data_IF_353507030354
#
_entry.id   IF_353507030354
#
_cell.length_a   1.000
_cell.length_b   1.000
_cell.length_c   1.000
_cell.angle_alpha   90.00
_cell.angle_beta   90.00
_cell.angle_gamma   90.00
#
_symmetry.space_group_name_H-M   'P 1'
#
loop_
_entity.id
_entity.type
_entity.pdbx_description
1 polymer ?
#
# COMPACT_ATOMS: atom_id res chain seq x y z
N UNK A 1 -6.88 10.53 10.13
CA UNK A 1 -8.17 10.56 9.54
C UNK A 1 -9.29 10.25 10.29
N UNK A 2 -8.86 8.75 11.48
CA UNK A 2 -10.58 8.89 12.11
C UNK A 2 -10.82 9.78 13.05
N UNK A 3 -10.14 10.59 13.57
CA UNK A 3 -11.15 11.51 14.16
C UNK A 3 -11.89 12.22 12.78
N UNK A 4 -11.49 12.75 11.89
CA UNK A 4 -12.58 13.28 10.42
C UNK A 4 -13.22 12.19 10.33
N UNK A 5 -13.14 10.70 9.87
CA UNK A 5 -13.82 9.78 9.77
C UNK A 5 -15.19 9.79 11.01
N UNK A 6 -14.62 9.85 12.01
CA UNK A 6 -15.47 9.88 13.82
C UNK A 6 -16.76 11.51 13.36
N UNK A 7 -16.02 12.22 13.08
CA UNK A 7 -16.64 13.54 13.44
C UNK A 7 -17.83 14.08 12.32
N UNK A 8 -17.44 13.42 11.20
CA UNK A 8 -18.26 13.45 9.93
C UNK A 8 -19.37 11.75 9.92
N UNK A 9 -18.82 10.95 10.22
CA UNK A 9 -20.09 9.62 9.94
C UNK A 9 -19.49 9.41 8.81
N UNK A 10 -18.35 9.39 8.06
CA UNK A 10 -18.26 8.84 6.71
C UNK A 10 -17.51 7.21 6.79
N UNK A 11 -17.71 7.14 5.35
CA UNK A 11 -16.56 6.18 4.70
C UNK A 11 -15.00 7.17 4.48
N UNK A 12 -13.79 6.97 5.04
CA UNK A 12 -12.56 7.39 4.50
C UNK A 12 -11.69 6.46 4.26
N UNK A 13 -11.69 6.60 2.80
CA UNK A 13 -10.72 5.74 1.77
C UNK A 13 -9.16 6.42 1.80
N UNK A 14 -8.09 5.92 2.34
CA UNK A 14 -6.74 6.32 2.42
C UNK A 14 -6.64 5.42 0.67
N UNK A 15 -5.92 6.14 -0.37
CA UNK A 15 -5.29 5.52 -1.15
C UNK A 15 -3.86 5.82 -1.32
N UNK A 16 -3.32 4.83 -1.43
CA UNK A 16 -1.44 4.93 -1.20
C UNK A 16 -0.54 4.10 -2.38
N UNK A 17 0.30 4.83 -2.58
CA UNK A 17 1.48 3.85 -3.51
C UNK A 17 1.78 2.79 -3.23
N UNK A 18 2.43 1.70 -4.42
CA UNK A 18 3.09 0.19 -4.59
C UNK A 18 2.65 -0.13 -5.70
N UNK A 19 1.73 0.40 -6.74
CA UNK A 19 2.01 -0.28 -7.93
C UNK A 19 1.37 -1.60 -7.58
N UNK A 20 2.76 -2.83 -8.36
CA UNK A 20 1.96 -3.97 -8.14
C UNK A 20 2.02 -4.98 -6.98
N UNK A 21 2.42 -4.24 -5.93
CA UNK A 21 2.92 -4.89 -4.66
C UNK A 21 1.90 -3.82 -3.34
N UNK A 22 1.37 -4.73 -2.55
CA UNK A 22 0.76 -4.17 -1.25
C UNK A 22 1.25 -3.93 0.01
N UNK A 23 2.89 -3.98 -0.21
CA UNK A 23 3.12 -3.57 0.98
C UNK A 23 3.47 -2.44 2.25
N UNK A 24 2.85 -1.77 1.21
CA UNK A 24 2.17 0.05 1.96
C UNK A 24 1.23 0.25 2.42
N UNK A 25 0.38 -0.41 1.74
CA UNK A 25 -1.24 -0.68 1.97
C UNK A 25 -1.21 -1.35 3.29
N UNK A 26 -0.63 -2.49 3.03
CA UNK A 26 -1.03 -3.72 4.37
C UNK A 26 -0.25 -3.16 5.59
N UNK A 27 1.22 -2.59 5.61
CA UNK A 27 1.90 -2.31 6.96
C UNK A 27 1.18 -1.28 7.36
N UNK A 28 0.74 0.09 6.42
CA UNK A 28 0.07 1.18 6.74
C UNK A 28 -1.65 1.30 7.30
N UNK A 29 -2.08 0.47 6.62
CA UNK A 29 -3.44 -0.08 7.03
C UNK A 29 -3.74 -0.66 8.76
N UNK A 30 -2.88 -1.90 8.78
CA UNK A 30 -3.02 -2.82 9.84
C UNK A 30 -2.02 -1.38 11.22
N UNK A 31 -1.13 -0.99 10.90
CA UNK A 31 -0.26 0.15 11.81
C UNK A 31 -1.39 1.48 11.99
N UNK A 32 -2.04 2.03 11.15
CA UNK A 32 -3.35 2.82 11.06
C UNK A 32 -4.49 2.09 11.18
N UNK A 33 -4.94 0.91 11.76
CA UNK A 33 -5.98 0.24 12.44
C UNK A 33 -7.43 0.63 11.14
N UNK A 34 -7.15 0.28 9.71
CA UNK A 34 -8.15 0.36 8.52
C UNK A 34 -9.05 -1.04 9.28
N UNK A 35 -9.83 -0.58 8.49
CA UNK A 35 -10.95 -1.35 8.83
C UNK A 35 -10.80 -2.95 7.36
N UNK A 36 -10.42 -2.53 6.57
CA UNK A 36 -9.88 -3.40 5.02
C UNK A 36 -9.21 -2.48 4.81
N UNK A 37 -8.10 -3.62 3.81
CA UNK A 37 -6.74 -3.45 3.32
C UNK A 37 -6.78 -3.82 2.11
N UNK A 38 -6.89 -3.14 1.09
CA UNK A 38 -7.13 -3.53 -0.75
C UNK A 38 -5.89 -3.61 -0.71
N UNK A 39 -5.53 -4.50 -1.56
CA UNK A 39 -3.86 -4.97 -1.86
C UNK A 39 -4.17 -5.60 -3.42
N UNK A 40 -2.74 -5.22 -4.18
CA UNK A 40 -3.17 -6.09 -5.78
C UNK A 40 -3.21 -7.40 -5.65
N UNK A 41 -2.38 -7.55 -5.26
CA UNK A 41 -2.29 -9.43 -4.83
C UNK A 41 -3.68 -9.94 -4.32
N UNK A 42 -4.29 -9.60 -3.90
CA UNK A 42 -5.56 -9.99 -3.82
C UNK A 42 -7.29 -9.22 -4.22
N UNK A 43 -7.21 -9.97 -5.40
CA UNK A 43 -8.56 -8.98 -6.35
C UNK A 43 -9.46 -9.13 -4.94
N UNK A 44 -10.28 -8.10 -4.92
CA UNK A 44 -11.34 -7.38 -3.97
C UNK A 44 -12.60 -7.84 -4.22
N UNK A 45 -13.76 -8.72 -3.55
CA UNK A 45 -15.01 -8.65 -3.73
C UNK A 45 -15.79 -7.11 -3.07
N UNK A 46 -16.52 -6.55 -3.91
CA UNK A 46 -17.10 -5.43 -3.45
C UNK A 46 -18.21 -5.51 -2.46
N UNK A 47 -19.01 -6.95 -2.28
CA UNK A 47 -19.41 -6.89 -1.51
C UNK A 47 -19.13 -7.66 0.11
N UNK A 48 -18.37 -8.55 -0.04
CA UNK A 48 -17.09 -8.53 1.19
C UNK A 48 -16.80 -6.86 1.72
N UNK A 49 -16.63 -5.82 1.00
CA UNK A 49 -15.93 -4.31 1.51
C UNK A 49 -17.28 -3.76 1.80
N UNK A 50 -18.39 -4.09 1.44
CA UNK A 50 -19.60 -2.99 1.43
C UNK A 50 -20.08 -3.66 3.47
N UNK A 51 -20.05 -5.04 3.40
CA UNK A 51 -20.46 -6.01 4.53
C UNK A 51 -19.68 -5.35 5.62
N UNK A 52 -18.40 -5.45 5.73
CA UNK A 52 -16.78 -5.02 6.45
C UNK A 52 -17.31 -3.28 6.92
N UNK A 53 -17.83 -2.53 5.94
CA UNK A 53 -18.51 -0.75 6.24
C UNK A 53 -19.30 -1.10 6.86
N UNK A 54 -20.69 -1.56 6.49
CA UNK A 54 -21.72 -1.86 7.17
C UNK A 54 -21.58 -2.60 8.88
N UNK A 55 -20.91 -3.47 8.91
CA UNK A 55 -20.75 -4.17 10.31
C UNK A 55 -19.70 -3.09 11.39
N UNK A 56 -19.01 -2.34 10.89
CA UNK A 56 -18.53 -0.84 11.54
C UNK A 56 -19.44 -0.02 11.91
N UNK A 57 -20.28 0.45 10.68
CA UNK A 57 -21.28 1.56 11.46
C UNK A 57 -22.71 0.82 12.14
N UNK A 58 -22.57 -0.37 12.20
CA UNK A 58 -23.50 -1.04 13.60
C UNK A 58 -22.89 -0.99 14.94
N UNK A 59 -21.60 -0.86 14.76
CA UNK A 59 -20.68 -0.33 16.26
C UNK A 59 -20.78 0.91 16.67
N UNK A 60 -21.07 1.75 15.88
CA UNK A 60 -21.07 3.32 15.97
C UNK A 60 -19.64 4.32 15.50
N UNK A 61 -18.93 3.14 14.57
CA UNK A 61 -17.84 3.80 13.83
C UNK A 61 -17.66 3.80 13.04
N UNK A 62 -17.29 5.51 12.07
CA UNK A 62 -16.73 5.02 11.05
C UNK A 62 -15.88 4.39 10.27
N UNK A 63 -16.23 3.53 9.46
CA UNK A 63 -14.84 3.24 8.48
C UNK A 63 -13.83 3.51 7.87
N UNK A 64 -12.41 3.38 8.08
CA UNK A 64 -11.14 3.43 7.16
C UNK A 64 -11.16 2.29 6.46
N UNK A 65 -10.83 2.57 5.12
CA UNK A 65 -10.15 1.93 3.92
C UNK A 65 -9.19 2.33 3.68
N UNK A 66 -7.95 1.14 3.83
CA UNK A 66 -6.58 1.54 3.20
C UNK A 66 -6.67 1.06 1.59
N UNK A 67 -6.36 1.30 0.54
CA UNK A 67 -6.28 0.90 -0.75
C UNK A 67 -5.02 0.97 -1.47
N UNK A 68 -4.26 0.13 -2.01
CA UNK A 68 -3.24 0.55 -2.78
C UNK A 68 -3.66 0.72 -4.17
N UNK A 69 -3.04 1.84 -4.46
CA UNK A 69 -3.09 2.57 -6.16
C UNK A 69 -3.59 1.01 -7.37
N UNK A 70 -2.65 -0.09 -6.92
CA UNK A 70 -2.95 -1.13 -8.01
C UNK A 70 -3.74 -1.98 -7.52
N UNK A 71 -4.92 -1.89 -6.54
CA UNK A 71 -5.85 -2.95 -6.04
C UNK A 71 -7.14 -3.11 -7.10
N UNK A 72 -6.95 -3.98 -7.54
CA UNK A 72 -8.55 -4.66 -8.56
C UNK A 72 -9.48 -5.37 -7.50
N UNK A 73 -10.70 -4.83 -8.02
CA UNK A 73 -12.11 -5.74 -7.88
C UNK A 73 -11.81 -7.08 -8.80
N UNK A 74 -12.39 -8.16 -8.04
CA UNK A 74 -12.68 -8.95 -8.95
C UNK A 74 -13.26 -9.21 -9.70
N UNK A 75 -13.95 -8.66 -10.63
CA UNK A 75 -14.84 -8.40 -11.94
C UNK A 75 -14.89 -7.28 -12.44
N UNK A 76 -13.33 -6.62 -12.38
CA UNK A 76 -12.44 -5.55 -13.05
C UNK A 76 -11.20 -5.37 -13.26
N UNK A 77 -11.00 -4.51 -14.52
CA UNK A 77 -9.88 -4.27 -14.58
C UNK A 77 -8.88 -3.26 -14.20
N UNK A 78 -8.12 -3.09 -13.75
CA UNK A 78 -7.17 -1.86 -13.78
C UNK A 78 -7.70 -0.22 -13.69
N UNK A 79 -7.89 0.37 -12.79
CA UNK A 79 -8.62 1.40 -12.54
C UNK A 79 -7.33 2.94 -12.93
N UNK A 80 -7.78 2.83 -13.95
CA UNK A 80 -6.54 4.30 -14.20
C UNK A 80 -7.59 5.84 -14.81
N UNK A 81 -6.57 6.77 -13.79
CA UNK A 81 -7.58 7.83 -14.13
C UNK A 81 -7.60 8.53 -15.68
N UNK A 82 -6.65 7.82 -17.01
CA UNK A 82 -6.80 8.43 -18.06
C UNK A 82 -6.10 7.52 -18.93
N UNK A 83 -5.60 6.76 -18.61
CA UNK A 83 -4.88 5.92 -19.52
C UNK A 83 -3.42 6.19 -19.53
N UNK A 84 -2.84 6.97 -19.35
CA UNK A 84 -1.71 8.13 -19.57
C UNK A 84 -0.36 7.25 -19.05
N UNK A 85 0.93 7.19 -19.75
CA UNK A 85 1.61 6.51 -18.82
C UNK A 85 2.89 7.68 -18.29
N UNK A 86 3.61 7.00 -17.49
CA UNK A 86 4.51 7.95 -16.48
C UNK A 86 6.15 8.02 -17.69
N UNK A 87 6.71 8.78 -16.56
CA UNK A 87 7.76 9.06 -17.70
C UNK A 87 8.70 7.80 -17.91
N UNK A 88 8.80 6.93 -17.36
CA UNK A 88 9.17 5.48 -17.65
C UNK A 88 8.36 3.87 -18.66
N UNK A 89 7.32 4.94 -19.09
CA UNK A 89 6.16 4.24 -19.83
C UNK A 89 5.32 3.18 -19.20
N UNK A 90 5.29 3.34 -17.59
CA UNK A 90 4.88 2.65 -17.03
C UNK A 90 2.47 3.01 -17.08
N UNK A 91 1.89 2.39 -16.95
CA UNK A 91 0.19 2.87 -16.26
C UNK A 91 0.28 3.95 -15.66
N UNK A 92 -0.12 4.86 -15.31
CA UNK A 92 -0.27 5.69 -14.35
C UNK A 92 -1.25 4.95 -13.63
N UNK A 93 -1.22 4.14 -12.06
CA UNK A 93 -1.82 3.62 -11.39
C UNK A 93 -2.27 4.92 -10.65
N UNK A 94 -4.43 5.38 -10.47
CA UNK A 94 -4.99 6.14 -9.70
C UNK A 94 -6.02 6.44 -9.82
N UNK A 95 -6.74 6.66 -8.74
CA UNK A 95 -8.67 6.73 -8.72
C UNK A 95 -9.48 5.40 -8.12
N UNK A 96 -8.16 4.36 -8.11
CA UNK A 96 -9.31 3.36 -7.49
C UNK A 96 -10.15 3.56 -6.47
N UNK A 97 -9.19 4.57 -5.49
CA UNK A 97 -9.99 5.11 -4.07
C UNK A 97 -11.66 6.09 -4.74
N UNK A 98 -11.35 7.04 -5.34
CA UNK A 98 -12.32 7.79 -6.12
C UNK A 98 -13.52 7.04 -6.37
N UNK A 99 -13.07 5.74 -7.76
CA UNK A 99 -14.08 4.33 -7.69
C UNK A 99 -14.83 3.91 -7.00
N UNK A 100 -13.90 3.69 -5.56
CA UNK A 100 -14.78 2.58 -4.72
C UNK A 100 -15.19 3.64 -3.72
N UNK A 101 -15.00 4.62 -3.50
CA UNK A 101 -16.15 6.05 -3.08
C UNK A 101 -17.36 5.93 -3.02
N UNK A 102 -17.32 6.21 -4.80
CA UNK A 102 -18.34 6.02 -5.46
C UNK A 102 -19.23 4.77 -5.47
N UNK A 103 -18.39 3.63 -5.66
CA UNK A 103 -19.40 2.62 -5.63
C UNK A 103 -19.93 2.35 -3.90
N UNK A 104 -18.99 2.37 -3.23
CA UNK A 104 -19.67 2.52 -1.15
C UNK A 104 -20.86 3.45 -1.39
N UNK A 105 -20.82 4.89 -1.83
CA UNK A 105 -21.88 5.35 -1.47
C UNK A 105 -23.19 4.92 -1.91
N UNK A 106 -22.80 4.31 -2.96
CA UNK A 106 -24.28 3.67 -3.70
C UNK A 106 -24.52 2.73 -3.05
N UNK A 107 -23.81 1.63 -2.90
CA UNK A 107 -24.62 0.21 -2.13
C UNK A 107 -24.85 0.43 -0.31
N UNK A 108 -24.30 1.25 0.09
CA UNK A 108 -24.40 1.33 1.71
C UNK A 108 -25.50 2.62 2.19
N UNK A 109 -25.10 3.66 0.62
CA UNK A 109 -25.81 5.29 1.08
C UNK A 109 -24.99 6.11 2.09
N UNK A 110 -24.13 5.65 2.62
CA UNK A 110 -23.25 6.80 3.46
C UNK A 110 -21.77 7.45 2.68
N UNK A 111 -22.02 8.70 3.02
CA UNK A 111 -21.18 9.68 2.14
C UNK A 111 -19.78 8.96 2.49
N UNK A 112 -18.79 9.29 0.81
CA UNK A 112 -17.98 8.45 0.98
C UNK A 112 -16.71 9.55 0.66
N UNK A 113 -15.57 9.31 1.13
CA UNK A 113 -14.02 10.55 1.09
C UNK A 113 -12.81 9.64 0.77
N UNK A 114 -12.19 9.95 -0.33
CA UNK A 114 -10.88 9.60 -0.90
C UNK A 114 -9.83 10.76 -0.23
N UNK A 115 -9.08 10.23 -0.22
CA UNK A 115 -7.55 11.09 0.51
C UNK A 115 -6.23 9.89 -0.30
N UNK A 116 -6.29 10.60 -1.51
CA UNK A 116 -4.80 9.91 -1.94
C UNK A 116 -3.55 11.01 -1.64
N UNK A 117 -2.73 9.84 -0.95
CA UNK A 117 -1.50 10.52 -0.50
C UNK A 117 -0.15 10.77 -1.36
N UNK A 118 -0.87 10.12 -1.82
CA UNK A 118 0.19 10.42 -2.96
C UNK A 118 2.26 10.56 -2.81
N UNK A 119 2.80 11.87 -3.48
CA UNK A 119 4.00 11.57 -3.03
C UNK A 119 4.31 12.12 -1.81
N UNK A 120 3.70 12.63 -0.86
CA UNK A 120 3.79 12.45 0.56
C UNK A 120 4.53 11.87 1.05
N UNK A 121 3.86 10.75 0.56
CA UNK A 121 4.46 9.00 0.95
C UNK A 121 5.85 9.55 0.92
N UNK A 122 7.04 9.71 0.11
CA UNK A 122 8.10 10.04 -0.04
C UNK A 122 8.76 10.98 0.62
N UNK A 123 8.05 11.82 0.99
CA UNK A 123 8.90 12.91 2.31
C UNK A 123 8.75 12.76 3.82
N UNK A 124 9.15 13.57 4.28
CA UNK A 124 9.49 13.21 6.10
C UNK A 124 10.99 13.46 6.22
N UNK A 125 10.93 13.49 7.72
CA UNK A 125 12.42 13.55 8.27
C UNK A 125 12.87 12.13 8.36
N UNK A 126 13.77 11.72 8.09
CA UNK A 126 14.38 10.23 8.83
C UNK A 126 14.54 10.06 9.38
N UNK A 127 14.11 8.94 10.25
CA UNK A 127 14.16 8.43 11.84
C UNK A 127 15.78 7.98 12.14
N UNK A 128 15.92 7.82 13.45
CA UNK A 128 17.16 7.05 14.12
C UNK A 128 17.54 5.43 12.63
N UNK A 129 16.84 5.09 12.71
CA UNK A 129 16.98 3.70 12.11
C UNK A 129 17.28 3.78 10.38
N UNK A 130 16.73 4.77 10.11
CA UNK A 130 16.66 5.15 8.06
C UNK A 130 18.32 6.07 8.14
N UNK A 131 18.53 6.60 9.43
CA UNK A 131 19.55 7.25 9.20
C UNK A 131 20.73 6.53 9.45
N UNK A 132 20.97 5.25 10.41
CA UNK A 132 21.56 4.24 10.59
C UNK A 132 21.66 3.34 9.48
N UNK A 133 21.25 3.17 9.50
CA UNK A 133 20.76 2.05 8.14
C UNK A 133 21.33 2.35 6.32
N UNK A 134 21.08 3.81 6.17
CA UNK A 134 21.36 4.25 5.27
C UNK A 134 22.72 4.47 5.53
N UNK A 135 23.61 4.92 6.48
CA UNK A 135 25.03 5.03 7.20
C UNK A 135 25.67 3.70 6.42
N UNK A 136 25.30 2.48 6.96
CA UNK A 136 25.64 1.18 6.66
C UNK A 136 25.77 0.43 5.67
N UNK A 137 24.56 1.08 4.56
CA UNK A 137 24.63 0.70 3.16
C UNK A 137 25.78 1.86 2.07
N UNK A 138 25.82 2.51 2.84
CA UNK A 138 26.74 3.56 1.88
C UNK A 138 28.57 3.09 2.27
N UNK A 139 28.56 2.61 3.44
CA UNK A 139 29.78 1.84 3.83
C UNK A 139 29.95 0.87 3.13
N UNK A 140 29.02 -0.56 3.01
CA UNK A 140 29.61 -1.07 2.47
C UNK A 140 29.07 -1.15 0.57
N UNK A 141 28.57 -0.14 0.17
CA UNK A 141 28.48 0.38 -0.87
C UNK A 141 30.15 0.09 -1.45
N UNK A 142 30.95 1.24 -0.70
CA UNK A 142 32.09 1.69 -0.81
C UNK A 142 33.54 0.54 -1.27
N UNK A 143 32.98 -0.66 0.12
CA UNK A 143 33.91 -1.89 0.49
C UNK A 143 33.79 -2.91 -0.60
N UNK A 144 31.98 -2.74 -1.29
CA UNK A 144 31.75 -3.15 -2.81
C UNK A 144 32.48 -3.19 -4.22
N UNK A 145 32.62 -1.59 -4.25
CA UNK A 145 33.94 -0.86 -5.16
C UNK A 145 35.15 -1.55 -5.07
N UNK A 146 35.74 -1.37 -3.65
CA UNK A 146 36.94 -2.07 -3.56
C UNK A 146 37.41 -3.14 -3.68
N UNK A 147 36.64 -3.88 -3.62
CA UNK A 147 36.59 -5.69 -3.81
C UNK A 147 35.89 -5.42 -5.03
N UNK A 148 36.46 -5.03 -5.92
CA UNK A 148 35.11 -4.51 -7.18
C UNK A 148 34.04 -5.63 -7.71
N UNK A 149 33.21 -6.17 -6.92
CA UNK A 149 32.16 -7.06 -6.91
C UNK A 149 30.95 -5.96 -7.23
N UNK A 150 31.32 -5.86 -8.89
CA UNK A 150 30.14 -5.30 -9.84
C UNK A 150 29.02 -6.47 -10.04
N UNK A 151 27.74 -5.65 -10.56
CA UNK A 151 26.79 -5.93 -10.28
C UNK A 151 26.26 -6.99 -9.71
N UNK A 152 26.47 -5.94 -8.44
CA UNK A 152 25.93 -6.00 -7.12
C UNK A 152 25.40 -4.98 -6.58
N UNK A 153 24.53 -5.39 -5.79
CA UNK A 153 23.72 -4.22 -4.90
C UNK A 153 23.90 -4.51 -3.24
N UNK A 154 23.94 -3.58 -2.62
CA UNK A 154 23.82 -4.12 -0.74
C UNK A 154 22.18 -4.00 -0.60
N UNK A 155 22.27 -5.19 0.48
CA UNK A 155 20.61 -5.68 0.76
C UNK A 155 20.76 -5.71 2.45
N UNK A 156 19.68 -5.51 3.01
CA UNK A 156 19.46 -5.89 4.77
C UNK A 156 18.86 -7.43 4.34
N UNK A 157 19.96 -8.45 5.35
CA UNK A 157 19.40 -9.82 5.16
C UNK A 157 19.14 -9.98 6.84
N UNK A 158 18.25 -9.62 7.46
CA UNK A 158 17.81 -9.95 8.95
C UNK A 158 18.93 -8.42 9.56
N UNK A 159 19.47 -8.50 10.41
CA UNK A 159 20.68 -7.21 10.99
C UNK A 159 21.80 -6.95 10.03
N UNK A 160 22.00 -7.61 9.08
CA UNK A 160 23.69 -7.87 8.21
C UNK A 160 22.93 -7.53 6.79
N UNK A 161 23.98 -5.88 6.50
CA UNK A 161 24.37 -5.90 5.26
C UNK A 161 25.12 -7.11 4.49
N UNK A 162 24.31 -7.44 3.02
CA UNK A 162 24.91 -8.60 2.56
C UNK A 162 25.09 -7.62 1.05
N UNK A 163 25.80 -8.33 -0.02
CA UNK A 163 26.05 -8.29 -1.48
C UNK A 163 24.92 -9.12 -1.79
N UNK A 164 24.22 -8.93 -3.00
CA UNK A 164 23.11 -9.44 -3.64
C UNK A 164 23.46 -9.18 -5.20
N UNK A 165 23.57 -10.48 -6.16
CA UNK A 165 23.68 -9.87 -7.53
C UNK A 165 22.25 -9.50 -7.93
N UNK A 166 22.42 -7.97 -8.78
CA UNK A 166 21.79 -7.73 -9.56
C UNK A 166 21.05 -8.51 -9.99
N UNK A 167 20.90 -9.40 -11.03
CA UNK A 167 20.09 -10.45 -11.39
C UNK A 167 18.95 -11.07 -10.44
N UNK A 168 19.59 -11.22 -9.24
CA UNK A 168 18.76 -11.91 -7.74
C UNK A 168 17.56 -10.77 -7.78
N UNK A 169 17.80 -9.76 -7.63
CA UNK A 169 17.22 -8.72 -6.56
C UNK A 169 16.74 -8.31 -7.58
N UNK A 170 16.65 -8.26 -8.93
CA UNK A 170 15.16 -7.66 -10.03
C UNK A 170 14.58 -8.65 -10.55
N UNK A 171 14.92 -10.04 -10.82
CA UNK A 171 14.29 -10.93 -11.76
C UNK A 171 13.31 -10.93 -11.01
N UNK A 172 12.53 -11.05 -9.91
CA UNK A 172 11.23 -11.05 -9.42
C UNK A 172 10.94 -10.00 -8.60
N UNK A 173 9.67 -10.43 -8.66
CA UNK A 173 9.01 -8.86 -7.76
C UNK A 173 8.19 -9.56 -6.38
N UNK A 174 8.79 -9.04 -5.44
CA UNK A 174 8.62 -9.27 -4.08
C UNK A 174 7.27 -8.57 -3.65
N UNK A 175 6.54 -9.42 -3.89
CA UNK A 175 4.84 -9.31 -3.41
C UNK A 175 4.76 -9.66 -1.79
N UNK A 176 3.43 -9.38 -1.20
CA UNK A 176 2.66 -9.70 -0.36
C UNK A 176 2.51 -10.86 -0.27
N UNK A 177 3.46 -12.01 0.39
CA UNK A 177 2.61 -13.57 0.48
C UNK A 177 1.23 -13.36 1.77
N UNK A 178 0.47 -14.25 0.82
CA UNK A 178 -0.98 -14.80 1.64
C UNK A 178 -1.10 -14.39 3.04
N UNK A 179 0.01 -15.27 3.41
CA UNK A 179 -0.51 -15.71 4.82
C UNK A 179 -0.18 -14.09 5.84
N UNK A 180 0.61 -13.12 5.34
CA UNK A 180 0.23 -11.89 5.95
C UNK A 180 -0.46 -11.06 5.54
N UNK A 181 -1.43 -11.45 4.59
CA UNK A 181 -2.61 -10.44 4.10
C UNK A 181 -3.65 -11.40 4.98
N UNK A 182 -3.45 -12.33 5.35
CA UNK A 182 -4.35 -13.08 6.13
C UNK A 182 -4.62 -12.83 7.60
N UNK A 183 -3.38 -12.40 8.05
CA UNK A 183 -3.20 -11.94 9.40
C UNK A 183 -3.90 -10.33 9.66
N UNK A 184 -4.10 -9.88 8.58
CA UNK A 184 -4.86 -8.19 8.35
C UNK A 184 -6.31 -8.55 8.39
N UNK A 185 -6.71 -9.46 7.57
CA UNK A 185 -8.14 -10.00 7.65
C UNK A 185 -8.96 -10.15 9.03
N UNK A 186 -8.15 -10.55 9.99
CA UNK A 186 -8.56 -10.94 11.18
C UNK A 186 -9.02 -9.60 11.35
N UNK A 187 -8.84 -8.33 11.69
CA UNK A 187 -8.96 -6.94 12.01
C UNK A 187 -10.42 -6.39 10.96
N UNK A 188 -10.75 -7.30 9.67
CA UNK A 188 -11.22 -6.48 9.20
C UNK A 188 -13.12 -6.40 9.24
N UNK A 189 -14.50 -5.64 9.23
CA UNK A 189 -15.32 -5.21 9.75
C UNK A 189 -15.27 -4.65 10.95
#
# INVERSE_FOLDING_TARGET
LHTTAESHHRILICEVMGRHAGWIALHSGMAGGANAILIPEVPFDLDEVVGWVNSRFETNYAPIICVAEGALPKDGDLITKDGTLDAFGHVKLSGIGEWLAGALEERTGHEARTTVLGHVQRGGTPTAFDRVLATRFGLNAIESVKDQAWGTMVGLRGTDIVRVPLAEATGTLKTVPIERYREATAFFG
#
